data_IF_528382901205
#
_entry.id   IF_528382901205
#
_cell.length_a   1.000
_cell.length_b   1.000
_cell.length_c   1.000
_cell.angle_alpha   90.00
_cell.angle_beta   90.00
_cell.angle_gamma   90.00
#
_symmetry.space_group_name_H-M   'P 1'
#
loop_
_entity.id
_entity.type
_entity.pdbx_description
1 polymer ?
#
# COMPACT_ATOMS: atom_id res chain seq x y z
N UNK A 1 13.83 -7.21 54.75
CA UNK A 1 15.16 -6.36 54.35
C UNK A 1 14.71 -4.93 54.18
N UNK A 2 14.45 -4.36 54.95
CA UNK A 2 14.91 -2.54 54.51
C UNK A 2 15.72 -1.82 54.06
N UNK A 3 15.02 -0.79 53.11
CA UNK A 3 15.94 0.44 52.87
C UNK A 3 14.94 1.20 52.01
N UNK A 4 14.22 2.39 52.34
CA UNK A 4 14.16 3.18 53.29
C UNK A 4 15.15 4.00 52.66
N UNK A 5 14.33 5.71 52.25
CA UNK A 5 14.65 7.17 52.07
C UNK A 5 15.97 7.67 51.31
N UNK A 6 15.83 8.60 50.51
CA UNK A 6 16.53 10.14 50.61
C UNK A 6 15.71 10.79 49.75
N UNK A 7 15.00 11.69 49.80
CA UNK A 7 15.27 13.25 50.52
C UNK A 7 15.17 13.94 49.49
N UNK A 8 14.00 15.12 49.72
CA UNK A 8 13.59 16.24 49.06
C UNK A 8 15.00 17.04 49.17
N UNK A 9 14.76 17.79 48.46
CA UNK A 9 15.50 19.48 48.01
C UNK A 9 14.78 20.64 47.50
N UNK A 10 13.94 21.57 48.17
CA UNK A 10 13.07 22.47 48.00
C UNK A 10 14.19 23.63 46.70
N UNK A 11 13.77 23.80 46.18
CA UNK A 11 14.88 24.95 45.40
C UNK A 11 13.39 26.71 45.12
N UNK A 12 13.41 27.71 46.20
CA UNK A 12 13.04 28.97 45.64
C UNK A 12 12.59 29.54 44.70
N UNK A 13 11.20 30.21 44.89
CA UNK A 13 10.76 30.88 43.98
C UNK A 13 11.47 32.05 43.71
N UNK A 14 11.41 32.88 42.92
CA UNK A 14 11.57 33.84 42.38
C UNK A 14 10.80 34.53 41.77
N UNK A 15 10.28 35.97 41.71
CA UNK A 15 9.42 36.66 41.41
C UNK A 15 10.32 37.40 40.42
N UNK A 16 10.09 37.83 39.24
CA UNK A 16 10.01 38.51 38.49
C UNK A 16 9.28 38.57 36.70
N UNK A 17 8.64 39.33 36.53
CA UNK A 17 8.29 40.52 35.57
C UNK A 17 7.86 39.63 34.12
N UNK A 18 6.26 40.22 34.11
CA UNK A 18 5.89 39.73 33.09
C UNK A 18 6.22 41.07 32.01
N UNK A 19 6.42 40.41 30.85
CA UNK A 19 6.80 41.09 29.30
C UNK A 19 5.48 40.49 28.04
N UNK A 20 4.50 40.90 28.14
CA UNK A 20 3.92 40.77 26.98
C UNK A 20 4.04 40.90 25.42
N UNK A 21 4.62 40.04 24.99
CA UNK A 21 4.49 39.90 23.87
C UNK A 21 3.59 38.83 23.23
N UNK A 22 2.65 39.90 22.59
CA UNK A 22 1.58 39.44 21.23
C UNK A 22 2.17 38.80 20.52
N UNK A 23 2.09 37.57 19.95
CA UNK A 23 3.02 36.93 18.53
C UNK A 23 1.38 36.72 17.98
N UNK A 24 1.02 37.61 16.92
CA UNK A 24 -0.05 37.41 16.46
C UNK A 24 0.13 36.15 15.26
N UNK A 25 0.08 34.68 15.72
CA UNK A 25 -0.13 33.86 14.42
C UNK A 25 -1.31 34.23 13.57
N UNK A 26 -1.15 34.93 12.42
CA UNK A 26 -2.02 34.65 11.17
C UNK A 26 -1.99 33.30 10.96
N UNK A 27 -2.68 32.60 10.79
CA UNK A 27 -3.47 31.49 10.28
C UNK A 27 -3.42 31.40 8.87
N UNK A 28 -2.79 30.54 7.91
CA UNK A 28 -3.39 30.69 6.46
C UNK A 28 -4.83 30.46 6.04
N UNK A 29 -5.47 31.14 5.51
CA UNK A 29 -6.78 31.23 5.06
C UNK A 29 -7.23 29.64 4.39
N UNK A 30 -8.31 28.74 5.54
CA UNK A 30 -9.07 27.98 4.98
C UNK A 30 -10.01 28.32 3.85
N UNK A 31 -10.01 28.00 2.80
CA UNK A 31 -10.65 27.86 1.13
C UNK A 31 -12.20 27.52 1.92
N UNK A 32 -12.83 29.32 2.18
CA UNK A 32 -14.36 29.47 1.72
C UNK A 32 -15.08 28.77 1.08
N UNK A 33 -15.49 27.55 1.25
CA UNK A 33 -16.71 26.84 0.94
C UNK A 33 -18.01 28.17 0.57
N UNK A 34 -18.19 28.62 -0.89
CA UNK A 34 -19.00 30.01 -1.35
C UNK A 34 -20.87 29.20 -0.41
N UNK A 35 -20.88 30.49 0.24
CA UNK A 35 -22.13 30.06 1.44
C UNK A 35 -23.65 29.88 0.07
N UNK A 36 -23.52 30.11 -0.69
CA UNK A 36 -24.47 29.84 -1.86
C UNK A 36 -24.35 28.17 -2.30
N UNK A 37 -23.35 27.54 -1.41
CA UNK A 37 -23.32 26.19 -1.77
C UNK A 37 -24.08 25.60 -0.59
N UNK A 38 -23.90 26.52 0.31
CA UNK A 38 -24.63 25.91 1.96
C UNK A 38 -26.34 26.22 1.83
N UNK A 39 -26.46 27.14 1.05
CA UNK A 39 -27.68 27.19 1.14
C UNK A 39 -28.48 26.34 0.42
N UNK A 40 -28.21 26.23 -1.10
CA UNK A 40 -29.05 25.17 -1.91
C UNK A 40 -29.22 23.47 -1.52
N UNK A 41 -28.11 23.53 0.04
CA UNK A 41 -28.27 22.48 0.73
C UNK A 41 -29.46 21.86 1.72
N UNK A 42 -29.93 23.11 2.29
CA UNK A 42 -30.96 23.41 3.10
C UNK A 42 -32.47 22.97 2.75
N UNK A 43 -32.51 22.37 1.30
CA UNK A 43 -33.86 22.57 1.10
C UNK A 43 -33.95 20.59 0.75
N UNK A 44 -33.31 20.04 1.28
CA UNK A 44 -33.61 18.32 1.11
C UNK A 44 -34.28 18.21 2.76
N UNK A 45 -35.20 16.99 2.74
CA UNK A 45 -36.05 16.78 4.05
C UNK A 45 -35.07 16.47 5.01
N UNK A 46 -35.31 17.06 6.30
CA UNK A 46 -33.92 17.27 7.33
C UNK A 46 -33.49 16.00 8.06
N UNK A 47 -34.53 15.28 7.91
CA UNK A 47 -34.80 13.86 8.32
C UNK A 47 -33.33 12.79 8.02
N UNK A 48 -32.60 12.89 6.47
CA UNK A 48 -32.14 11.40 6.08
C UNK A 48 -30.75 12.37 5.41
N UNK A 49 -30.42 13.62 5.34
CA UNK A 49 -29.14 14.07 4.79
C UNK A 49 -28.24 13.55 5.68
N UNK A 50 -27.47 12.65 4.26
CA UNK A 50 -25.95 12.98 4.58
C UNK A 50 -24.99 13.50 3.94
N UNK A 51 -23.94 13.95 4.52
CA UNK A 51 -23.01 14.62 4.07
C UNK A 51 -21.45 14.03 4.17
N UNK A 52 -20.34 14.70 3.07
CA UNK A 52 -19.56 14.01 2.98
C UNK A 52 -18.57 13.79 1.87
N UNK A 53 -17.64 12.50 1.37
CA UNK A 53 -16.89 12.63 0.08
C UNK A 53 -16.67 11.32 -0.03
N UNK A 54 -17.09 10.84 -1.43
CA UNK A 54 -16.44 9.59 -2.32
C UNK A 54 -15.51 9.70 -2.74
N UNK A 55 -14.59 9.09 -2.21
CA UNK A 55 -13.29 8.40 -2.74
C UNK A 55 -12.95 7.30 -3.43
N UNK A 56 -12.40 7.15 -4.49
CA UNK A 56 -11.70 6.23 -5.35
C UNK A 56 -10.54 6.52 -5.37
N UNK A 57 -9.51 5.31 -4.96
CA UNK A 57 -8.08 5.41 -4.89
C UNK A 57 -8.14 4.59 -6.12
N UNK A 58 -7.11 4.68 -6.88
CA UNK A 58 -6.33 3.81 -8.35
C UNK A 58 -5.18 3.74 -8.00
N UNK A 59 -4.46 2.82 -7.65
CA UNK A 59 -3.23 2.68 -7.81
C UNK A 59 -2.31 1.78 -8.81
N UNK A 60 -1.12 1.97 -8.78
CA UNK A 60 -0.29 1.07 -10.30
C UNK A 60 1.06 0.77 -9.21
N UNK A 61 1.72 -0.03 -9.67
CA UNK A 61 2.92 -0.30 -9.33
C UNK A 61 3.60 0.17 -10.59
N UNK A 62 4.48 0.65 -10.64
CA UNK A 62 4.70 1.23 -12.17
C UNK A 62 7.01 1.07 -11.88
N UNK A 63 7.10 0.79 -10.98
CA UNK A 63 8.83 1.04 -11.23
C UNK A 63 8.79 0.06 -9.84
N UNK A 64 10.46 -0.30 -9.35
CA UNK A 64 10.98 -0.94 -8.29
C UNK A 64 11.40 0.15 -6.99
N UNK A 65 11.49 1.31 -7.15
CA UNK A 65 11.83 2.26 -6.26
C UNK A 65 11.25 3.95 -7.16
N UNK A 66 11.04 4.45 -6.90
CA UNK A 66 10.82 6.44 -7.28
C UNK A 66 11.77 6.89 -5.58
N UNK A 67 12.66 7.70 -6.24
CA UNK A 67 13.55 8.30 -5.68
C UNK A 67 13.06 9.60 -5.56
N UNK A 68 12.27 9.54 -3.93
CA UNK A 68 11.26 10.69 -3.64
C UNK A 68 11.76 11.76 -3.46
N UNK A 69 13.19 12.23 -3.32
CA UNK A 69 14.39 13.45 -3.34
C UNK A 69 14.28 14.08 -4.37
N UNK A 70 14.60 13.18 -5.55
CA UNK A 70 14.99 13.44 -6.79
C UNK A 70 13.43 14.18 -7.35
N UNK A 71 12.32 13.36 -7.01
CA UNK A 71 11.03 13.77 -7.44
C UNK A 71 10.89 15.07 -7.13
N UNK A 72 11.01 15.28 -6.21
CA UNK A 72 10.33 16.51 -5.54
C UNK A 72 11.51 18.05 -6.01
N UNK A 73 12.49 17.83 -6.22
CA UNK A 73 13.18 18.90 -7.51
C UNK A 73 12.64 18.78 -8.38
N UNK A 74 12.08 17.40 -9.23
CA UNK A 74 11.39 18.00 -10.49
C UNK A 74 9.89 18.79 -10.77
N UNK A 75 9.46 18.13 -9.82
CA UNK A 75 7.70 18.67 -9.49
C UNK A 75 7.73 19.82 -8.62
N UNK A 76 8.70 20.36 -7.78
CA UNK A 76 9.10 21.74 -7.64
C UNK A 76 8.31 22.35 -6.69
N UNK A 77 7.73 23.63 -6.09
CA UNK A 77 6.73 23.99 -5.05
C UNK A 77 5.08 23.36 -5.36
N UNK A 78 5.01 22.59 -6.23
CA UNK A 78 3.60 22.28 -6.22
C UNK A 78 3.29 20.65 -5.28
N UNK A 79 4.18 20.40 -4.65
CA UNK A 79 4.00 18.93 -3.99
C UNK A 79 4.36 19.43 -2.77
N UNK A 80 3.81 18.33 -1.94
CA UNK A 80 3.49 18.22 -0.51
C UNK A 80 4.08 16.99 0.07
N UNK A 81 4.78 17.08 1.22
CA UNK A 81 4.74 15.93 2.22
C UNK A 81 3.78 14.99 2.50
N UNK A 82 2.95 13.94 2.24
CA UNK A 82 1.65 13.77 2.82
C UNK A 82 2.12 12.97 4.22
N UNK A 83 1.41 13.62 5.05
CA UNK A 83 1.65 13.52 6.76
C UNK A 83 0.29 12.94 7.03
N UNK A 84 0.44 12.26 8.35
CA UNK A 84 -0.56 11.94 8.71
C UNK A 84 -0.94 12.98 9.83
N UNK A 85 -1.91 14.05 9.45
CA UNK A 85 -2.41 15.32 9.63
C UNK A 85 -3.17 15.39 11.84
N UNK A 86 -2.61 14.23 12.29
CA UNK A 86 -2.94 14.26 13.97
C UNK A 86 -2.14 14.45 14.75
N UNK A 87 -2.49 15.40 15.35
CA UNK A 87 -1.54 16.82 16.01
C UNK A 87 -0.93 16.62 17.19
N UNK A 88 -1.47 15.02 18.01
CA UNK A 88 -1.26 14.84 19.19
C UNK A 88 0.26 13.57 19.01
N UNK A 89 0.62 13.26 19.79
CA UNK A 89 2.26 12.98 19.13
C UNK A 89 2.31 12.07 17.88
N UNK A 90 2.87 12.57 17.02
CA UNK A 90 2.89 11.52 15.55
C UNK A 90 3.08 9.71 16.16
N UNK A 91 2.36 9.35 16.24
CA UNK A 91 2.41 7.84 16.57
C UNK A 91 2.12 6.52 15.38
N UNK A 92 1.73 7.45 14.00
CA UNK A 92 1.71 6.96 12.77
C UNK A 92 2.99 7.20 12.14
N UNK A 93 3.79 7.08 11.23
CA UNK A 93 4.70 7.64 10.51
C UNK A 93 4.65 7.06 9.33
N UNK A 94 5.12 7.55 8.65
CA UNK A 94 5.62 6.78 6.89
C UNK A 94 7.40 7.25 7.09
N UNK A 95 7.77 5.61 6.99
CA UNK A 95 9.55 6.17 7.07
C UNK A 95 10.01 6.82 5.84
N UNK A 96 9.40 6.96 5.05
CA UNK A 96 9.67 8.10 4.15
C UNK A 96 8.47 8.12 3.41
N UNK A 97 8.02 9.80 3.79
CA UNK A 97 7.08 10.45 3.62
C UNK A 97 6.28 10.63 1.97
N UNK A 98 5.53 9.55 1.64
CA UNK A 98 4.72 9.73 0.04
C UNK A 98 5.41 11.58 -0.59
N UNK A 99 6.09 11.79 -1.74
CA UNK A 99 5.72 13.47 -1.86
C UNK A 99 3.44 12.89 -3.02
N UNK A 100 2.99 14.00 -2.56
CA UNK A 100 1.88 14.61 -3.11
C UNK A 100 1.92 15.67 -4.23
N UNK A 101 1.18 15.57 -5.43
CA UNK A 101 0.63 16.76 -5.94
C UNK A 101 -1.09 16.47 -6.30
N UNK A 102 -1.30 17.75 -6.19
CA UNK A 102 -2.85 18.41 -6.40
C UNK A 102 -2.77 18.32 -8.13
N UNK A 103 -4.22 17.57 -8.10
CA UNK A 103 -4.34 17.30 -10.05
C UNK A 103 -5.23 18.23 -10.59
N UNK A 104 -5.25 18.49 -11.41
CA UNK A 104 -6.37 19.86 -12.10
C UNK A 104 -7.59 19.16 -11.97
N UNK A 105 -9.02 19.52 -11.59
CA UNK A 105 -9.74 18.83 -10.96
C UNK A 105 -10.42 18.34 -12.69
N UNK A 106 -11.25 17.14 -12.66
CA UNK A 106 -11.79 16.20 -13.22
C UNK A 106 -13.23 16.38 -13.79
N UNK A 107 -14.22 16.16 -15.01
CA UNK A 107 -15.56 16.31 -15.32
C UNK A 107 -15.80 14.96 -16.01
N UNK A 108 -16.39 14.19 -15.19
CA UNK A 108 -16.53 12.77 -15.68
C UNK A 108 -17.77 12.96 -16.51
N UNK A 109 -18.12 11.84 -17.42
CA UNK A 109 -19.38 12.41 -18.57
C UNK A 109 -20.28 12.47 -17.96
N UNK A 110 -20.73 12.20 -16.81
CA UNK A 110 -22.26 12.42 -15.76
C UNK A 110 -22.11 13.64 -15.59
N UNK A 111 -21.14 14.24 -16.19
CA UNK A 111 -21.20 15.52 -15.82
C UNK A 111 -20.63 15.96 -13.80
N UNK A 112 -20.42 15.11 -13.18
CA UNK A 112 -19.32 15.13 -12.08
C UNK A 112 -18.05 15.93 -11.73
N UNK A 113 -18.20 16.57 -11.11
CA UNK A 113 -16.53 17.79 -10.68
C UNK A 113 -15.81 16.82 -9.88
N UNK A 114 -14.66 16.19 -10.08
CA UNK A 114 -14.27 15.34 -8.83
C UNK A 114 -12.72 16.68 -8.68
N UNK A 115 -12.15 16.67 -7.86
CA UNK A 115 -11.13 17.05 -7.35
C UNK A 115 -10.19 15.67 -6.90
N UNK A 116 -9.03 15.65 -7.42
CA UNK A 116 -7.77 14.27 -6.98
C UNK A 116 -6.46 15.16 -6.83
N UNK A 117 -5.73 13.95 -6.19
CA UNK A 117 -4.30 13.92 -5.75
C UNK A 117 -3.53 12.61 -6.40
N UNK A 118 -2.50 12.96 -6.67
CA UNK A 118 -1.46 11.79 -7.01
C UNK A 118 -0.74 12.18 -5.63
N UNK A 119 0.01 10.34 -5.19
CA UNK A 119 1.11 10.13 -4.30
C UNK A 119 1.80 9.28 -4.69
N UNK A 120 3.25 9.69 -4.40
CA UNK A 120 4.01 8.52 -5.56
C UNK A 120 4.72 8.26 -3.47
N UNK A 121 5.22 6.60 -3.84
CA UNK A 121 5.51 5.77 -2.80
C UNK A 121 7.41 5.52 -3.50
N UNK A 122 7.88 5.60 -2.48
CA UNK A 122 9.11 5.15 -2.86
C UNK A 122 9.55 3.72 -3.20
N UNK A 123 8.30 3.11 -2.29
CA UNK A 123 8.58 1.15 -3.27
C UNK A 123 7.96 1.53 -4.26
N UNK A 124 7.36 2.28 -5.14
CA UNK A 124 7.16 1.75 -6.84
C UNK A 124 5.61 2.04 -7.42
N UNK A 125 5.17 2.58 -6.25
CA UNK A 125 3.71 2.45 -6.06
C UNK A 125 3.23 4.19 -6.49
N UNK A 126 2.44 4.31 -7.41
CA UNK A 126 1.85 5.54 -7.70
C UNK A 126 0.13 5.20 -7.21
N UNK A 127 -0.72 6.07 -6.36
CA UNK A 127 -1.73 6.38 -5.80
C UNK A 127 -2.29 7.57 -6.78
N UNK A 128 -3.69 7.48 -7.44
CA UNK A 128 -4.44 8.92 -8.01
C UNK A 128 -5.77 8.54 -6.94
N UNK A 129 -5.90 9.44 -6.60
CA UNK A 129 -7.32 9.81 -5.59
C UNK A 129 -8.01 10.94 -5.93
N UNK A 130 -9.13 10.38 -6.54
CA UNK A 130 -10.36 11.01 -7.22
C UNK A 130 -11.50 11.33 -5.50
N UNK A 131 -11.77 12.69 -5.58
CA UNK A 131 -12.95 12.89 -4.49
C UNK A 131 -14.05 13.70 -5.05
N UNK A 132 -15.04 13.02 -4.70
CA UNK A 132 -16.35 13.92 -4.87
C UNK A 132 -17.33 14.11 -3.62
N UNK A 133 -16.97 15.58 -3.59
CA UNK A 133 -17.99 15.85 -2.61
C UNK A 133 -19.73 15.29 -2.55
N UNK A 134 -20.38 14.45 -1.63
CA UNK A 134 -21.88 13.66 -1.17
C UNK A 134 -22.37 14.78 -0.62
N UNK A 135 -23.39 15.10 -0.98
CA UNK A 135 -24.93 15.17 -0.42
C UNK A 135 -26.50 14.49 -1.02
N UNK A 136 -26.80 13.93 0.09
CA UNK A 136 -28.01 13.34 0.13
C UNK A 136 -28.52 12.42 0.77
N UNK A 137 -29.22 11.45 0.83
CA UNK A 137 -29.70 10.22 1.41
C UNK A 137 -29.21 8.74 1.53
N UNK A 138 -29.06 8.40 1.75
CA UNK A 138 -29.20 6.66 1.87
C UNK A 138 -29.42 5.95 0.56
N UNK A 139 -30.77 6.29 -0.47
CA UNK A 139 -30.74 5.43 -1.62
C UNK A 139 -29.79 6.15 -2.49
N UNK A 140 -29.41 7.78 -2.61
CA UNK A 140 -28.55 8.04 -3.47
C UNK A 140 -27.19 7.82 -3.61
N UNK A 141 -26.91 7.50 -1.53
CA UNK A 141 -25.25 6.65 -1.67
C UNK A 141 -25.30 5.69 -1.99
N UNK A 142 -26.12 4.42 -2.04
CA UNK A 142 -26.49 3.40 -2.64
C UNK A 142 -26.42 3.34 -4.45
N UNK A 143 -27.07 3.85 -4.81
CA UNK A 143 -26.99 4.14 -6.02
C UNK A 143 -25.56 5.11 -6.65
N UNK A 144 -24.71 5.65 -5.66
CA UNK A 144 -23.50 6.02 -6.71
C UNK A 144 -22.90 5.04 -6.13
N UNK A 145 -22.47 4.47 -4.87
CA UNK A 145 -21.80 3.27 -5.04
C UNK A 145 -21.42 2.27 -5.98
N UNK A 146 -22.60 1.71 -5.84
CA UNK A 146 -23.51 0.27 -7.45
C UNK A 146 -22.61 1.04 -8.47
N UNK A 147 -23.01 2.53 -8.76
CA UNK A 147 -22.91 3.23 -10.29
C UNK A 147 -21.13 3.09 -10.19
N UNK A 148 -20.39 3.50 -9.38
CA UNK A 148 -19.16 3.77 -8.96
C UNK A 148 -18.17 2.67 -8.93
N UNK A 149 -18.30 1.54 -8.07
CA UNK A 149 -17.94 0.22 -8.02
C UNK A 149 -17.66 -0.38 -9.44
N UNK A 150 -19.29 -0.48 -9.97
CA UNK A 150 -18.85 -1.47 -11.37
C UNK A 150 -19.21 -0.70 -12.45
N UNK A 151 -19.94 0.48 -12.81
CA UNK A 151 -20.17 1.02 -13.72
C UNK A 151 -19.45 2.14 -14.55
N UNK A 152 -18.37 2.59 -13.78
CA UNK A 152 -17.40 3.64 -14.09
C UNK A 152 -16.07 3.13 -14.25
N UNK A 153 -15.58 3.07 -15.16
CA UNK A 153 -14.18 3.33 -15.73
C UNK A 153 -13.32 4.16 -14.97
N UNK A 154 -12.97 4.46 -13.82
CA UNK A 154 -11.86 5.46 -13.25
C UNK A 154 -10.53 5.00 -13.63
N UNK A 155 -10.27 3.57 -13.90
CA UNK A 155 -8.81 2.77 -14.09
C UNK A 155 -8.06 3.45 -15.45
N UNK A 156 -9.32 4.07 -16.77
CA UNK A 156 -8.78 4.64 -17.96
C UNK A 156 -7.87 5.65 -17.51
N UNK A 157 -9.21 6.51 -16.91
CA UNK A 157 -8.86 7.78 -16.23
C UNK A 157 -7.45 8.43 -15.84
N UNK A 158 -7.49 7.33 -14.26
CA UNK A 158 -6.25 7.12 -13.87
C UNK A 158 -5.08 7.09 -14.24
N UNK A 159 -5.32 6.05 -15.46
CA UNK A 159 -3.98 5.56 -16.33
C UNK A 159 -3.36 6.56 -17.07
N UNK A 160 -4.11 7.36 -17.80
CA UNK A 160 -3.59 8.41 -18.75
C UNK A 160 -3.31 9.31 -18.17
N UNK A 161 -3.85 9.86 -16.62
CA UNK A 161 -3.15 10.98 -15.84
C UNK A 161 -1.76 10.11 -15.28
N UNK A 162 -1.57 9.14 -14.81
CA UNK A 162 -0.11 8.36 -14.15
C UNK A 162 0.88 8.12 -15.16
N UNK A 163 0.64 7.79 -16.98
CA UNK A 163 1.50 7.88 -18.19
C UNK A 163 1.65 9.60 -18.46
N UNK A 164 1.28 10.78 -18.14
CA UNK A 164 1.30 12.21 -18.59
C UNK A 164 2.76 12.70 -17.26
N UNK A 165 2.11 11.74 -16.08
CA UNK A 165 3.14 12.40 -14.97
C UNK A 165 4.26 11.40 -15.01
N UNK A 166 3.95 10.30 -15.07
CA UNK A 166 5.43 9.15 -15.80
C UNK A 166 6.49 10.31 -16.80
N UNK A 167 6.33 10.71 -17.33
CA UNK A 167 6.95 11.33 -18.54
C UNK A 167 8.13 12.40 -18.01
N UNK A 168 7.32 13.15 -16.89
CA UNK A 168 8.35 14.30 -15.96
C UNK A 168 8.71 13.39 -15.03
N UNK A 169 8.36 12.60 -14.24
CA UNK A 169 8.68 11.95 -13.38
C UNK A 169 10.35 10.49 -13.88
N UNK A 170 10.02 10.65 -14.71
CA UNK A 170 11.03 9.46 -15.47
C UNK A 170 12.21 9.11 -14.92
N UNK A 171 13.02 10.70 -14.63
CA UNK A 171 14.49 10.79 -13.97
C UNK A 171 14.63 9.91 -12.68
N UNK A 172 13.77 9.91 -11.90
CA UNK A 172 13.46 9.61 -10.46
C UNK A 172 13.10 8.22 -10.34
N UNK A 173 12.95 7.52 -11.30
CA UNK A 173 12.04 6.02 -11.20
C UNK A 173 13.72 5.19 -11.78
N UNK A 174 13.80 4.13 -10.77
CA UNK A 174 14.50 3.17 -10.75
C UNK A 174 13.88 2.00 -10.98
N UNK A 175 14.87 1.05 -12.33
CA UNK A 175 14.11 0.22 -13.03
C UNK A 175 12.61 0.06 -13.48
N UNK A 176 12.23 1.13 -14.39
CA UNK A 176 10.26 1.51 -14.75
C UNK A 176 10.47 0.23 -15.29
N UNK A 177 8.99 -0.69 -15.22
CA UNK A 177 8.25 -1.77 -15.37
C UNK A 177 7.85 -1.12 -16.62
N UNK A 178 8.21 -1.90 -17.86
CA UNK A 178 7.99 -1.91 -19.43
C UNK A 178 6.36 -2.70 -19.87
N UNK A 179 6.41 -3.67 -19.43
CA UNK A 179 4.84 -4.22 -19.52
C UNK A 179 3.41 -3.93 -19.10
N UNK A 180 2.65 -4.04 -19.17
CA UNK A 180 0.93 -3.31 -18.41
C UNK A 180 1.59 -3.55 -16.59
N UNK A 181 1.29 -2.33 -16.19
CA UNK A 181 1.32 -2.24 -14.55
C UNK A 181 0.20 -3.06 -13.71
N UNK A 182 0.70 -3.93 -12.53
CA UNK A 182 -0.36 -4.18 -12.11
C UNK A 182 -1.24 -2.77 -10.93
N UNK A 183 -2.33 -3.13 -11.06
CA UNK A 183 -3.50 -2.28 -10.94
C UNK A 183 -4.18 -2.23 -9.60
N UNK A 184 -4.78 -1.67 -8.73
CA UNK A 184 -5.92 -1.96 -7.99
C UNK A 184 -6.46 -0.86 -8.04
N UNK A 185 -8.17 -0.77 -7.41
CA UNK A 185 -9.03 0.05 -6.84
C UNK A 185 -9.47 -0.43 -5.74
N UNK A 186 -9.86 0.95 -5.27
CA UNK A 186 -10.55 0.96 -3.60
C UNK A 186 -10.91 2.15 -3.65
N UNK A 187 -12.66 2.04 -2.99
CA UNK A 187 -13.36 3.00 -2.79
C UNK A 187 -14.21 3.79 -1.32
N UNK A 188 -13.81 4.68 -1.22
CA UNK A 188 -13.76 5.07 0.25
C UNK A 188 -15.69 6.22 0.25
N UNK A 189 -16.40 5.18 0.80
CA UNK A 189 -17.69 6.34 1.48
C UNK A 189 -17.78 6.85 2.78
N UNK A 190 -16.99 8.28 2.57
CA UNK A 190 -16.62 8.97 3.81
C UNK A 190 -17.89 10.26 4.00
N UNK A 191 -18.84 9.71 5.20
CA UNK A 191 -19.84 10.39 5.67
C UNK A 191 -19.02 11.61 6.84
N UNK A 192 -19.21 12.80 6.95
CA UNK A 192 -18.87 13.73 7.74
C UNK A 192 -19.83 13.89 8.89
N UNK A 193 -21.17 13.99 8.14
CA UNK A 193 -22.16 14.29 9.42
C UNK A 193 -23.67 13.34 8.40
N UNK A 194 -24.10 12.83 9.75
CA UNK A 194 -25.21 12.09 9.26
C UNK A 194 -26.45 12.92 10.33
N UNK A 195 -27.89 12.91 9.97
CA UNK A 195 -28.54 14.18 10.27
C UNK A 195 -29.15 12.98 12.20
N UNK A 196 -29.07 13.24 13.12
CA UNK A 196 -29.38 13.47 14.11
C UNK A 196 -28.25 13.01 14.60
N UNK A 197 -26.69 13.10 13.83
CA UNK A 197 -25.77 12.63 14.73
C UNK A 197 -25.89 11.08 15.71
N UNK A 198 -26.16 10.16 14.92
CA UNK A 198 -26.42 8.65 15.83
C UNK A 198 -24.71 8.32 16.41
N UNK A 199 -24.99 7.33 17.50
CA UNK A 199 -23.98 6.69 18.01
C UNK A 199 -23.58 5.58 16.63
N UNK A 200 -22.68 5.10 16.57
CA UNK A 200 -22.09 3.69 15.93
C UNK A 200 -23.10 2.64 16.04
N UNK A 201 -23.63 2.85 17.50
CA UNK A 201 -24.47 1.46 17.58
C UNK A 201 -25.86 1.72 16.98
N UNK A 202 -26.37 2.73 16.99
CA UNK A 202 -27.72 3.18 16.52
C UNK A 202 -27.49 3.28 15.08
N UNK A 203 -26.26 3.87 14.43
CA UNK A 203 -26.19 3.93 13.08
C UNK A 203 -26.21 2.64 12.70
N UNK A 204 -25.41 1.39 13.36
CA UNK A 204 -25.35 0.26 12.76
C UNK A 204 -27.21 -0.44 12.69
N UNK A 205 -27.74 -0.20 14.25
CA UNK A 205 -28.70 -0.89 14.34
C UNK A 205 -30.21 -0.07 12.97
N UNK A 206 -30.02 0.40 13.13
CA UNK A 206 -30.74 1.68 12.29
C UNK A 206 -30.48 1.00 10.33
N UNK A 207 -29.30 1.21 10.13
CA UNK A 207 -28.78 1.78 8.57
C UNK A 207 -27.57 0.31 8.14
N UNK A 208 -27.65 -0.46 9.20
CA UNK A 208 -26.32 -1.55 8.79
C UNK A 208 -27.20 -2.39 7.42
N UNK A 209 -28.00 -2.15 7.17
CA UNK A 209 -28.22 -2.58 5.82
C UNK A 209 -27.94 -2.16 4.55
N UNK A 210 -28.04 -0.88 4.93
CA UNK A 210 -27.77 0.25 3.89
C UNK A 210 -26.15 0.36 4.18
N UNK A 211 -25.80 0.58 4.78
CA UNK A 211 -24.09 0.12 4.94
C UNK A 211 -23.38 -0.61 4.56
N UNK A 212 -23.81 -1.74 4.47
CA UNK A 212 -23.75 -3.03 3.82
C UNK A 212 -23.27 -3.58 2.55
N UNK A 213 -24.92 -2.38 1.77
CA UNK A 213 -24.84 -2.21 0.26
C UNK A 213 -23.94 -1.20 0.04
N UNK A 214 -23.69 -0.10 0.52
CA UNK A 214 -22.40 0.75 0.48
C UNK A 214 -21.32 -0.07 -0.24
N UNK A 215 -20.74 -0.57 1.02
CA UNK A 215 -19.93 -1.42 1.16
C UNK A 215 -19.23 -2.56 -0.22
N UNK A 216 -20.62 -3.00 -0.54
CA UNK A 216 -20.93 -4.24 -1.68
C UNK A 216 -21.23 -3.46 -2.82
N UNK A 217 -21.45 -2.21 -3.12
CA UNK A 217 -21.92 -1.80 -4.28
C UNK A 217 -23.18 -2.01 -5.16
N UNK A 218 -24.22 -2.68 -4.24
CA UNK A 218 -25.15 -3.44 -4.13
C UNK A 218 -26.27 -2.82 -4.12
N UNK A 219 -27.27 -2.33 -5.26
CA UNK A 219 -28.64 -2.01 -5.75
C UNK A 219 -29.30 -2.71 -4.65
N UNK A 220 -29.99 -3.83 -4.63
CA UNK A 220 -30.28 -4.95 -3.79
C UNK A 220 -30.03 -5.35 -2.45
N UNK A 221 -31.01 -5.45 -1.35
CA UNK A 221 -31.06 -5.66 -0.15
C UNK A 221 -30.46 -7.11 0.07
N UNK A 222 -29.10 -7.21 0.44
CA UNK A 222 -28.19 -8.28 1.20
C UNK A 222 -28.80 -8.81 1.99
N UNK A 223 -28.38 -10.67 2.06
CA UNK A 223 -29.18 -11.51 3.05
C UNK A 223 -28.70 -11.35 4.31
N UNK A 224 -29.17 -11.68 5.35
CA UNK A 224 -28.75 -11.59 7.17
C UNK A 224 -27.09 -12.16 6.91
N UNK A 225 -26.90 -13.39 6.36
CA UNK A 225 -25.69 -13.53 6.44
C UNK A 225 -24.75 -13.07 5.79
N UNK A 226 -24.65 -12.29 4.47
CA UNK A 226 -23.82 -11.60 4.02
C UNK A 226 -23.88 -9.96 4.89
N UNK A 227 -24.49 -9.11 4.81
CA UNK A 227 -24.87 -8.28 6.14
C UNK A 227 -24.00 -8.57 7.24
N UNK A 228 -24.09 -9.70 8.29
CA UNK A 228 -22.97 -9.90 9.56
C UNK A 228 -21.42 -9.96 8.91
N UNK A 229 -21.63 -10.65 8.12
CA UNK A 229 -19.95 -10.78 7.19
C UNK A 229 -19.46 -9.49 7.28
N UNK A 230 -19.96 -8.52 6.42
CA UNK A 230 -19.32 -7.29 5.99
C UNK A 230 -19.44 -6.64 7.86
N UNK A 231 -20.76 -6.11 8.07
CA UNK A 231 -20.32 -5.94 9.46
C UNK A 231 -19.91 -6.24 10.51
N UNK A 232 -18.90 -7.16 10.65
CA UNK A 232 -17.86 -8.02 11.32
C UNK A 232 -16.54 -7.04 11.56
N UNK A 233 -16.55 -6.37 10.10
CA UNK A 233 -15.64 -5.89 9.92
C UNK A 233 -15.34 -4.51 10.29
N UNK A 234 -15.53 -4.26 11.37
CA UNK A 234 -15.89 -2.75 11.74
C UNK A 234 -15.27 -2.43 12.86
N UNK A 235 -14.47 -1.38 12.67
CA UNK A 235 -13.86 -0.74 14.62
C UNK A 235 -14.82 0.65 14.51
N UNK A 236 -14.31 1.21 15.75
CA UNK A 236 -14.95 2.14 16.24
C UNK A 236 -13.85 2.69 17.59
N UNK A 237 -13.58 4.08 17.91
CA UNK A 237 -13.00 4.23 19.24
C UNK A 237 -13.89 5.27 20.12
N UNK A 238 -14.81 5.93 19.14
CA UNK A 238 -15.28 6.90 19.88
C UNK A 238 -16.88 6.58 19.49
N UNK A 239 -17.93 7.55 20.44
CA UNK A 239 -19.31 6.64 20.36
C UNK A 239 -19.93 7.24 19.11
N UNK A 240 -19.33 8.21 18.21
CA UNK A 240 -19.59 9.10 17.31
C UNK A 240 -18.81 8.38 15.80
N UNK A 241 -18.00 7.71 16.29
CA UNK A 241 -16.68 7.06 15.07
C UNK A 241 -17.34 5.39 14.46
N UNK A 242 -17.09 5.29 13.37
CA UNK A 242 -17.14 4.07 12.71
C UNK A 242 -16.71 3.69 11.53
N UNK A 243 -15.68 2.83 11.20
CA UNK A 243 -15.12 2.34 10.13
C UNK A 243 -15.36 0.95 9.69
N UNK A 244 -16.56 0.57 8.18
CA UNK A 244 -16.50 -0.43 8.36
C UNK A 244 -15.70 -1.09 6.92
N UNK A 245 -14.83 -1.98 6.70
CA UNK A 245 -14.01 -1.86 6.06
C UNK A 245 -14.50 -3.36 5.16
N UNK A 246 -14.50 -3.26 4.06
CA UNK A 246 -14.57 -4.62 2.85
C UNK A 246 -13.57 -5.02 2.16
N UNK A 247 -13.99 -5.91 0.91
CA UNK A 247 -12.52 -5.75 0.27
C UNK A 247 -12.68 -4.89 -0.84
N UNK A 248 -13.58 -4.42 -1.33
CA UNK A 248 -12.82 -3.06 -2.71
C UNK A 248 -13.39 -2.16 -2.22
N UNK A 249 -14.35 -2.07 -1.05
CA UNK A 249 -14.93 -0.17 -0.54
C UNK A 249 -14.69 -0.34 1.07
N UNK A 250 -14.47 0.40 1.58
CA UNK A 250 -15.11 1.59 3.34
C UNK A 250 -15.68 1.50 3.33
N UNK A 251 -16.81 2.27 4.00
CA UNK A 251 -17.56 3.05 4.97
C UNK A 251 -17.48 3.56 6.07
N UNK A 252 -17.15 4.85 6.28
CA UNK A 252 -16.44 5.60 7.11
C UNK A 252 -17.40 7.12 7.51
N UNK A 253 -17.42 6.83 8.88
CA UNK A 253 -18.31 7.57 9.86
C UNK A 253 -17.47 8.58 10.78
N UNK A 254 -17.11 9.30 10.30
CA UNK A 254 -15.69 10.49 11.54
C UNK A 254 -15.89 11.84 10.60
N UNK A 255 -15.21 12.66 11.77
CA UNK A 255 -14.70 13.99 11.53
C UNK A 255 -14.13 13.74 10.50
N UNK A 256 -13.33 15.29 9.49
CA UNK A 256 -12.34 14.61 8.60
C UNK A 256 -11.00 14.68 8.95
N UNK A 257 -10.56 15.08 10.09
CA UNK A 257 -9.48 14.57 11.04
C UNK A 257 -9.41 13.37 11.35
N UNK A 258 -10.24 12.62 11.72
CA UNK A 258 -9.96 11.33 12.16
C UNK A 258 -10.42 10.34 10.86
N UNK A 259 -11.16 10.66 10.02
CA UNK A 259 -10.92 10.18 8.41
C UNK A 259 -10.12 10.10 8.16
N UNK A 260 -9.16 10.84 7.85
CA UNK A 260 -7.63 11.02 7.01
C UNK A 260 -6.93 9.62 7.65
N UNK A 261 -6.72 9.82 8.78
CA UNK A 261 -5.88 8.61 9.20
C UNK A 261 -6.24 7.49 8.80
N UNK A 262 -7.74 7.62 8.70
CA UNK A 262 -8.24 5.96 8.22
C UNK A 262 -8.24 5.59 6.80
N UNK A 263 -8.43 6.71 5.77
CA UNK A 263 -8.11 6.87 3.99
C UNK A 263 -6.47 6.60 4.27
N UNK A 264 -5.97 7.10 4.76
CA UNK A 264 -4.07 6.82 4.58
C UNK A 264 -4.05 5.38 4.50
N UNK A 265 -4.41 5.30 6.16
CA UNK A 265 -4.01 3.62 6.17
C UNK A 265 -4.84 2.82 5.43
N UNK A 266 -6.18 2.79 4.69
CA UNK A 266 -6.65 2.31 3.82
C UNK A 266 -5.82 2.25 2.25
N UNK A 267 -5.31 3.25 1.91
CA UNK A 267 -4.12 3.50 0.67
C UNK A 267 -3.22 2.99 1.04
N UNK A 268 -2.53 3.13 1.85
CA UNK A 268 -1.41 1.99 2.39
C UNK A 268 -1.43 0.37 2.56
N UNK A 269 -2.52 0.06 2.96
CA UNK A 269 -2.94 -1.61 2.82
C UNK A 269 -3.10 -2.15 1.52
N UNK A 270 -4.01 -1.34 0.39
CA UNK A 270 -3.78 -1.33 -1.00
C UNK A 270 -2.39 -1.15 -1.68
N UNK A 271 -1.63 -0.60 -1.40
CA UNK A 271 -0.61 -0.60 -1.68
C UNK A 271 0.56 -1.50 -1.83
N UNK A 272 0.22 -1.27 -0.47
CA UNK A 272 1.08 -3.26 0.08
C UNK A 272 0.34 -4.48 -0.90
N UNK A 273 -0.77 -4.81 -1.02
CA UNK A 273 -1.38 -5.22 -1.69
C UNK A 273 -1.09 -5.69 -3.08
N UNK A 274 -1.35 -4.81 -3.53
CA UNK A 274 -0.80 -4.18 -5.32
C UNK A 274 1.21 -4.92 -5.58
N UNK A 275 1.97 -4.38 -4.51
CA UNK A 275 3.31 -4.97 -4.30
C UNK A 275 2.79 -6.38 -3.95
N UNK A 276 2.93 -6.93 -3.01
CA UNK A 276 2.77 -8.38 -2.83
C UNK A 276 2.62 -9.20 -3.89
N UNK A 277 1.07 -8.88 -4.86
CA UNK A 277 1.06 -9.34 -5.65
C UNK A 277 1.69 -9.34 -7.13
N UNK A 278 2.42 -8.13 -7.07
CA UNK A 278 3.86 -8.14 -7.85
C UNK A 278 4.94 -9.28 -7.96
N UNK A 279 5.52 -8.95 -6.64
CA UNK A 279 6.18 -10.04 -6.37
C UNK A 279 5.85 -11.30 -6.24
N UNK A 280 4.56 -11.98 -6.36
CA UNK A 280 4.26 -13.01 -6.39
C UNK A 280 4.37 -13.48 -7.92
N UNK A 281 3.76 -12.39 -8.61
CA UNK A 281 3.50 -13.16 -10.23
C UNK A 281 5.28 -12.76 -10.43
N UNK A 282 6.33 -11.86 -10.26
CA UNK A 282 7.50 -11.79 -10.69
C UNK A 282 8.23 -13.50 -10.09
N UNK A 283 8.29 -13.59 -8.51
CA UNK A 283 8.67 -15.17 -8.75
C UNK A 283 7.90 -16.55 -9.29
N UNK A 284 7.01 -15.86 -9.56
CA UNK A 284 6.07 -17.35 -10.73
C UNK A 284 6.90 -17.40 -11.18
N UNK A 285 6.84 -16.39 -12.21
CA UNK A 285 7.16 -15.90 -13.76
C UNK A 285 8.96 -16.78 -14.03
N UNK A 286 9.75 -15.96 -12.20
CA UNK A 286 11.13 -16.82 -12.12
C UNK A 286 11.62 -18.11 -12.03
N UNK A 287 10.27 -18.47 -11.27
CA UNK A 287 9.86 -20.32 -10.75
C UNK A 287 9.85 -20.93 -11.93
N UNK A 288 9.03 -21.03 -12.97
CA UNK A 288 9.00 -21.34 -13.81
C UNK A 288 9.63 -21.24 -14.98
N UNK A 289 10.40 -20.11 -15.08
CA UNK A 289 11.46 -20.53 -15.99
C UNK A 289 12.95 -21.36 -15.70
N UNK A 290 13.03 -21.47 -13.65
CA UNK A 290 13.89 -22.52 -13.50
C UNK A 290 13.53 -23.55 -13.84
N UNK A 291 12.00 -23.78 -13.37
CA UNK A 291 11.77 -25.60 -13.93
C UNK A 291 11.93 -26.04 -14.94
N UNK A 292 11.76 -25.09 -16.04
CA UNK A 292 11.85 -25.35 -17.84
C UNK A 292 13.33 -25.26 -17.87
N UNK A 293 13.95 -24.79 -17.88
CA UNK A 293 15.30 -24.98 -17.72
C UNK A 293 15.94 -26.85 -16.66
N UNK A 294 15.33 -26.84 -16.01
CA UNK A 294 15.48 -27.98 -15.16
C UNK A 294 15.57 -29.64 -16.13
N UNK A 295 13.95 -28.90 -16.46
CA UNK A 295 13.21 -30.03 -17.37
C UNK A 295 14.22 -30.56 -18.82
N UNK A 296 14.74 -29.00 -19.15
CA UNK A 296 15.30 -29.41 -20.77
C UNK A 296 17.07 -29.45 -21.24
N UNK A 297 17.29 -29.66 -19.18
CA UNK A 297 18.68 -30.48 -19.18
C UNK A 297 19.65 -31.15 -20.02
N UNK A 298 20.37 -30.75 -20.54
CA UNK A 298 21.12 -31.20 -21.57
C UNK A 298 22.36 -32.04 -20.40
N UNK A 299 22.46 -32.91 -20.32
CA UNK A 299 23.99 -33.37 -20.02
C UNK A 299 25.35 -33.12 -20.75
N UNK A 300 26.01 -31.59 -20.52
CA UNK A 300 26.78 -31.45 -21.20
C UNK A 300 27.87 -30.09 -20.19
N UNK A 301 28.85 -30.29 -20.71
CA UNK A 301 29.64 -28.80 -20.16
C UNK A 301 28.96 -27.74 -20.47
N UNK A 302 28.27 -27.22 -21.55
CA UNK A 302 27.62 -26.21 -21.49
C UNK A 302 26.29 -25.94 -20.95
N UNK A 303 25.57 -27.21 -20.49
CA UNK A 303 24.75 -27.03 -19.36
C UNK A 303 24.90 -26.61 -17.99
N UNK A 304 26.34 -27.01 -18.10
CA UNK A 304 26.93 -26.50 -16.30
C UNK A 304 27.13 -24.69 -15.86
N UNK A 305 27.54 -24.16 -17.37
CA UNK A 305 27.70 -23.14 -17.32
C UNK A 305 26.13 -22.14 -17.52
N UNK A 306 25.19 -22.93 -17.92
CA UNK A 306 24.02 -22.03 -17.83
C UNK A 306 23.11 -22.77 -16.87
N UNK A 307 23.59 -23.12 -16.10
CA UNK A 307 23.35 -23.85 -14.45
C UNK A 307 23.60 -22.62 -13.45
N UNK A 308 24.78 -22.57 -13.51
CA UNK A 308 25.43 -21.46 -12.67
C UNK A 308 25.06 -20.18 -12.82
N UNK A 309 24.62 -19.84 -14.41
CA UNK A 309 23.82 -18.36 -14.87
C UNK A 309 22.94 -18.61 -14.07
N UNK A 310 21.62 -19.43 -14.47
CA UNK A 310 20.35 -19.69 -13.88
C UNK A 310 20.26 -19.40 -12.64
N UNK A 311 21.18 -20.05 -11.72
CA UNK A 311 21.46 -19.95 -10.45
C UNK A 311 21.63 -18.54 -9.57
N UNK A 312 22.83 -17.93 -10.12
CA UNK A 312 22.99 -16.29 -10.05
C UNK A 312 21.89 -15.43 -10.13
N UNK A 313 21.36 -15.72 -11.75
CA UNK A 313 19.72 -14.90 -11.59
C UNK A 313 18.76 -15.03 -10.76
N UNK A 314 18.88 -16.24 -9.82
CA UNK A 314 17.49 -16.53 -8.69
C UNK A 314 18.14 -15.92 -7.88
N UNK A 315 19.19 -16.36 -7.54
CA UNK A 315 20.00 -15.80 -6.45
C UNK A 315 19.04 -14.10 -6.18
N UNK A 316 19.72 -13.61 -7.69
CA UNK A 316 19.40 -11.87 -7.44
C UNK A 316 18.36 -11.45 -7.19
N UNK A 317 17.05 -11.76 -8.05
CA UNK A 317 15.89 -12.16 -7.58
C UNK A 317 15.23 -12.10 -5.95
N UNK A 318 16.57 -13.20 -5.65
CA UNK A 318 15.40 -13.92 -4.26
C UNK A 318 16.01 -12.53 -3.50
N UNK A 319 17.13 -11.65 -3.38
CA UNK A 319 17.59 -10.25 -2.59
C UNK A 319 16.77 -9.79 -2.99
N UNK A 320 16.51 -9.29 -4.26
CA UNK A 320 15.78 -7.79 -4.11
C UNK A 320 14.28 -8.00 -3.95
N UNK A 321 13.56 -9.39 -4.39
CA UNK A 321 12.41 -9.36 -3.67
C UNK A 321 12.05 -9.30 -2.33
N UNK A 322 13.41 -9.94 -1.21
CA UNK A 322 13.11 -9.95 0.27
C UNK A 322 13.32 -8.57 0.40
N UNK A 323 14.46 -7.32 -0.28
CA UNK A 323 14.48 -6.23 0.39
C UNK A 323 13.49 -5.58 -0.01
N UNK A 324 12.94 -5.30 -1.08
CA UNK A 324 11.81 -5.11 -1.50
C UNK A 324 10.50 -5.36 -0.64
N UNK A 325 10.21 -6.38 -0.37
CA UNK A 325 9.13 -7.20 0.82
C UNK A 325 9.37 -5.96 2.03
N UNK A 326 10.67 -6.03 2.82
CA UNK A 326 11.00 -5.50 3.87
C UNK A 326 10.27 -4.26 3.56
N UNK A 327 11.24 -3.35 2.83
CA UNK A 327 10.58 -1.93 2.63
C UNK A 327 9.37 -1.75 2.61
N UNK A 328 8.51 -2.26 1.82
CA UNK A 328 6.70 -2.48 2.05
C UNK A 328 6.57 -2.62 2.98
N UNK A 329 6.74 -3.43 3.74
CA UNK A 329 6.28 -3.47 5.29
C UNK A 329 6.37 -3.25 6.80
N UNK A 330 7.55 -1.71 6.12
CA UNK A 330 8.59 -1.15 6.92
C UNK A 330 7.73 0.27 6.49
N UNK A 331 7.58 0.40 5.73
CA UNK A 331 7.05 1.87 4.78
C UNK A 331 6.58 2.82 6.11
N UNK A 332 5.02 2.47 7.18
CA UNK A 332 4.48 2.61 8.29
C UNK A 332 5.06 2.07 9.33
N UNK A 333 5.12 3.17 10.70
CA UNK A 333 5.32 2.51 11.84
C UNK A 333 4.41 3.46 12.77
N UNK A 334 3.94 2.65 13.63
CA UNK A 334 2.95 2.39 14.71
C UNK A 334 3.88 2.73 16.08
N UNK A 335 4.05 3.82 16.61
CA UNK A 335 4.78 4.48 17.48
C UNK A 335 3.47 4.54 18.47
N UNK A 336 2.96 3.22 19.10
CA UNK A 336 2.28 3.42 20.46
C UNK A 336 1.11 3.70 19.93
N UNK A 337 0.68 4.11 19.09
CA UNK A 337 -0.92 4.48 18.21
C UNK A 337 -1.86 2.67 18.07
N UNK A 338 -2.19 2.03 18.81
CA UNK A 338 -2.90 0.27 19.06
C UNK A 338 -4.08 0.92 18.14
N UNK A 339 -4.92 1.71 18.56
CA UNK A 339 -6.07 1.85 17.02
C UNK A 339 -6.01 1.85 15.82
N UNK A 340 -5.07 3.01 14.98
CA UNK A 340 -4.49 2.98 14.37
C UNK A 340 -3.67 1.82 13.49
N UNK A 341 -2.95 1.17 14.60
CA UNK A 341 -2.55 -0.20 14.59
C UNK A 341 -3.37 -1.21 14.02
N UNK A 342 -4.86 -1.53 14.90
CA UNK A 342 -5.83 -2.17 14.37
C UNK A 342 -6.51 -1.86 13.44
N UNK A 343 -6.97 -0.67 13.51
CA UNK A 343 -7.15 -0.48 11.99
C UNK A 343 -6.67 -1.01 10.67
N UNK A 344 -5.73 -0.45 10.38
CA UNK A 344 -4.83 -0.86 9.32
C UNK A 344 -4.76 -2.54 9.73
N UNK A 345 -4.54 -3.31 10.55
CA UNK A 345 -4.54 -4.97 10.60
C UNK A 345 -5.78 -4.89 10.09
N UNK A 346 -6.94 -4.67 10.13
CA UNK A 346 -8.23 -4.96 9.84
C UNK A 346 -8.64 -4.38 8.33
N UNK A 347 -7.59 -3.94 7.78
CA UNK A 347 -7.77 -3.44 6.72
C UNK A 347 -7.36 -4.12 5.58
N UNK A 348 -5.56 -4.78 5.94
CA UNK A 348 -4.63 -5.26 5.55
C UNK A 348 -5.42 -6.73 5.42
N UNK A 349 -5.97 -6.87 6.29
CA UNK A 349 -6.30 -8.53 6.38
C UNK A 349 -8.13 -8.21 5.28
N UNK A 350 -8.88 -7.47 5.13
CA UNK A 350 -9.91 -7.46 4.18
C UNK A 350 -9.49 -7.37 2.74
N UNK A 351 -8.32 -6.69 2.35
CA UNK A 351 -8.22 -6.16 0.88
C UNK A 351 -7.29 -7.66 0.75
N UNK A 352 -6.60 -8.74 1.47
CA UNK A 352 -6.06 -9.61 1.32
C UNK A 352 -4.14 -9.44 1.47
N UNK A 353 -3.60 -8.78 2.11
CA UNK A 353 -2.43 -8.26 2.02
C UNK A 353 -1.72 -9.54 2.81
N UNK A 354 -1.98 -10.51 4.07
CA UNK A 354 -1.45 -11.67 4.30
C UNK A 354 -1.76 -12.56 3.35
N UNK A 355 -2.51 -12.90 2.29
CA UNK A 355 -2.86 -13.99 1.74
C UNK A 355 -1.76 -13.65 1.10
N UNK A 356 -1.42 -13.01 -0.03
CA UNK A 356 -0.78 -12.86 -0.74
C UNK A 356 1.07 -12.77 -0.26
N UNK A 357 1.50 -12.20 1.05
CA UNK A 357 2.21 -12.39 1.65
C UNK A 357 3.11 -13.92 2.35
N UNK A 358 1.98 -14.27 2.59
CA UNK A 358 2.39 -15.38 2.58
C UNK A 358 2.86 -16.38 1.14
N UNK A 359 1.98 -16.08 0.64
CA UNK A 359 2.10 -16.44 -1.09
C UNK A 359 3.68 -16.26 -1.38
N UNK A 360 4.32 -15.27 -1.52
CA UNK A 360 5.51 -14.69 -1.47
C UNK A 360 6.30 -15.34 -0.77
N UNK A 361 6.30 -15.50 0.73
CA UNK A 361 7.44 -16.65 1.42
C UNK A 361 7.41 -17.80 1.08
N UNK A 362 6.09 -18.33 1.03
CA UNK A 362 6.26 -19.54 0.28
C UNK A 362 7.12 -19.83 -1.21
N UNK A 363 6.98 -19.22 -2.08
CA UNK A 363 7.52 -19.13 -3.23
C UNK A 363 9.18 -18.84 -3.19
N UNK A 364 9.39 -17.63 -2.27
CA UNK A 364 10.69 -17.32 -1.83
C UNK A 364 11.56 -18.23 -1.52
N UNK A 365 11.13 -19.64 -0.20
CA UNK A 365 11.39 -20.33 0.15
C UNK A 365 12.13 -21.14 -0.96
N UNK A 366 10.92 -22.22 -1.76
CA UNK A 366 10.61 -23.05 -3.11
C UNK A 366 12.19 -21.93 -3.57
N UNK A 367 12.31 -21.08 -3.98
CA UNK A 367 13.18 -20.97 -4.99
C UNK A 367 14.30 -20.57 -4.41
N UNK A 368 15.03 -20.61 -2.82
CA UNK A 368 15.92 -20.83 -2.25
C UNK A 368 16.26 -21.92 -2.05
N UNK A 369 15.17 -23.02 -2.32
CA UNK A 369 15.69 -24.31 -2.19
C UNK A 369 16.54 -24.79 -3.87
N UNK A 370 15.31 -24.48 -4.48
CA UNK A 370 15.78 -25.07 -5.61
C UNK A 370 17.32 -23.72 -5.93
N UNK A 371 17.84 -23.03 -5.57
CA UNK A 371 19.30 -22.21 -5.41
C UNK A 371 20.03 -23.28 -4.87
N UNK A 372 19.85 -23.58 -4.20
CA UNK A 372 20.93 -24.53 -3.32
C UNK A 372 21.01 -25.86 -4.04
N UNK A 373 20.10 -26.32 -4.59
CA UNK A 373 20.09 -27.81 -5.25
C UNK A 373 20.92 -27.01 -6.74
N UNK A 374 20.55 -26.08 -7.71
CA UNK A 374 21.21 -26.00 -8.27
C UNK A 374 23.22 -25.59 -8.04
N UNK A 375 23.25 -24.70 -6.93
CA UNK A 375 24.66 -25.22 -6.30
C UNK A 375 25.16 -26.18 -5.56
N UNK A 376 24.27 -27.00 -5.37
CA UNK A 376 25.36 -28.14 -5.08
C UNK A 376 25.23 -28.98 -6.48
N UNK A 377 24.30 -28.89 -7.31
CA UNK A 377 24.65 -29.97 -8.60
C UNK A 377 25.66 -29.41 -9.30
N UNK A 378 25.92 -28.13 -9.30
CA UNK A 378 27.30 -27.56 -9.82
C UNK A 378 28.53 -27.66 -9.05
N UNK A 379 28.60 -27.59 -8.21
CA UNK A 379 30.09 -27.97 -7.22
C UNK A 379 29.76 -29.40 -7.43
N UNK A 380 29.08 -30.47 -7.46
CA UNK A 380 29.41 -32.18 -7.53
C UNK A 380 29.89 -32.49 -8.92
N UNK A 381 29.44 -31.56 -9.66
CA UNK A 381 29.85 -31.91 -11.40
C UNK A 381 31.44 -31.32 -11.50
N UNK A 382 31.76 -29.85 -10.92
CA UNK A 382 33.30 -29.63 -10.75
C UNK A 382 34.22 -30.34 -10.23
N UNK A 383 33.77 -30.90 -8.89
CA UNK A 383 34.59 -32.23 -8.33
C UNK A 383 34.45 -33.35 -9.11
N UNK A 384 33.77 -33.83 -9.62
CA UNK A 384 33.94 -35.13 -10.67
C UNK A 384 34.55 -34.66 -11.85
N UNK A 385 34.78 -33.35 -12.19
CA UNK A 385 35.48 -32.91 -13.75
C UNK A 385 37.25 -32.98 -12.64
N UNK A 386 37.75 -32.58 -11.80
CA UNK A 386 38.92 -32.74 -11.01
C UNK A 386 39.21 -33.81 -10.75
N UNK A 387 38.50 -35.03 -10.14
CA UNK A 387 38.38 -36.29 -10.33
C UNK A 387 38.96 -37.10 -11.35
N UNK A 388 38.04 -36.93 -12.45
CA UNK A 388 38.43 -37.35 -13.95
C UNK A 388 40.02 -36.71 -14.63
N UNK A 389 39.78 -35.57 -14.17
CA UNK A 389 41.51 -35.15 -14.03
C UNK A 389 42.70 -35.36 -13.30
N UNK A 390 42.59 -35.75 -12.73
CA UNK A 390 43.33 -36.63 -11.78
C UNK A 390 43.80 -37.94 -11.73
N UNK A 391 42.85 -38.94 -12.46
CA UNK A 391 42.33 -40.31 -13.01
C UNK A 391 43.39 -40.23 -15.08
N UNK A 392 43.24 -39.18 -15.70
CA UNK A 392 43.46 -39.07 -16.50
C UNK A 392 45.31 -38.60 -16.75
N UNK A 393 45.71 -37.57 -15.33
CA UNK A 393 47.53 -37.91 -15.54
C UNK A 393 47.69 -38.75 -14.93
N UNK A 394 47.39 -39.31 -14.23
CA UNK A 394 47.42 -40.72 -13.62
C UNK A 394 47.66 -42.02 -14.57
N UNK A 395 46.70 -41.99 -15.46
CA UNK A 395 46.87 -42.98 -16.82
C UNK A 395 48.04 -42.07 -17.71
N UNK A 396 48.20 -41.03 -17.97
CA UNK A 396 49.27 -40.54 -18.59
C UNK A 396 50.62 -41.13 -18.16
N UNK A 397 51.06 -40.90 -17.18
CA UNK A 397 51.76 -41.08 -15.66
C UNK A 397 52.37 -42.51 -16.10
N UNK A 398 51.46 -43.00 -16.11
CA UNK A 398 51.43 -45.07 -16.07
C UNK A 398 51.97 -44.99 -17.61
N UNK A 399 51.04 -44.65 -18.36
CA UNK A 399 51.69 -45.11 -19.92
C UNK A 399 53.23 -44.32 -20.23
N UNK A 400 53.54 -43.36 -19.46
CA UNK A 400 54.75 -42.94 -19.73
C UNK A 400 55.98 -44.28 -19.05
N UNK A 401 55.62 -44.45 -17.92
CA UNK A 401 56.45 -45.18 -16.96
C UNK A 401 56.22 -46.42 -17.63
N UNK A 402 55.91 -47.29 -18.20
CA UNK A 402 55.72 -48.20 -18.83
C UNK A 402 56.31 -48.67 -20.79
N UNK A 403 56.54 -47.35 -21.05
CA UNK A 403 57.69 -46.72 -22.13
C UNK A 403 58.81 -46.58 -21.66
N UNK A 404 59.26 -46.59 -20.73
CA UNK A 404 60.74 -46.39 -20.29
C UNK A 404 61.23 -45.19 -20.83
N UNK A 405 60.13 -44.21 -20.96
CA UNK A 405 60.84 -42.90 -20.43
C UNK A 405 60.54 -41.99 -19.43
N UNK A 406 61.61 -41.38 -18.75
CA UNK A 406 61.21 -41.01 -17.17
C UNK A 406 60.58 -39.69 -17.90
N UNK A 407 59.59 -38.91 -16.92
CA UNK A 407 59.61 -37.52 -16.78
C UNK A 407 60.88 -36.46 -16.49
#
# INVERSE_FOLDING_TARGET
MDFSLCAAQDVEVRDGEAMDHELTITAPAAGKVPAAALTALKSANPESALFGSVLVLIQFDVCEEIRLDQLREILGARTADASFKHVAPGYVRYQRPPVEEVLEPLILESGERLQGDIKYFDYGVISVVFELPFSGDWDKLIQLSSRWVWDTNFESLATRIVKEKLERAAPALVKPYTTEWLQEDYFIFHLREIAGAPSATDLLAVQGGNISQVVRGETQPLSDGERQEILQSRISYYPHDLAVIGWNAAFIYDNPVGAETAIQLLQYANSQLLEFRHYDELLTKQLEGVYDFLDRGGRGLWSRWRTARAASKLHTVLLDVSELTERADNAIKFLSDMFSARLYKLAALKVGVPDYKDLVQQKLKTAEELYRFMVDEFNQSRAFVLELMVVIILIIELVYFFRGKPI
#
